data_IF_989369991654
#
_entry.id   IF_989369991654
#
_cell.length_a   1.000
_cell.length_b   1.000
_cell.length_c   1.000
_cell.angle_alpha   90.00
_cell.angle_beta   90.00
_cell.angle_gamma   90.00
#
_symmetry.space_group_name_H-M   'P 1'
#
loop_
_entity.id
_entity.type
_entity.pdbx_description
1 polymer ?
#
# COMPACT_ATOMS: atom_id res chain seq x y z
N UNK A 1 -22.54 13.54 -2.16
CA UNK A 1 -22.06 12.33 -3.42
C UNK A 1 -21.00 12.84 -4.02
N UNK A 2 -20.01 12.17 -4.15
CA UNK A 2 -18.79 12.61 -5.23
C UNK A 2 -18.62 11.75 -6.26
N UNK A 3 -18.17 12.17 -7.66
CA UNK A 3 -17.91 10.98 -8.57
C UNK A 3 -16.26 11.56 -8.39
N UNK A 4 -15.46 10.43 -9.39
CA UNK A 4 -13.94 10.86 -9.64
C UNK A 4 -13.70 9.25 -10.19
N UNK A 5 -13.77 10.30 -11.66
CA UNK A 5 -12.88 9.43 -12.49
C UNK A 5 -11.92 8.90 -12.55
N UNK A 6 -10.98 7.63 -11.95
CA UNK A 6 -9.49 7.27 -12.31
C UNK A 6 -9.23 6.02 -13.05
N UNK A 7 -8.80 7.28 -14.23
CA UNK A 7 -8.70 6.37 -16.12
C UNK A 7 -10.24 5.73 -16.43
N UNK A 8 -10.17 4.86 -17.11
CA UNK A 8 -11.13 4.06 -17.32
C UNK A 8 -12.14 3.86 -16.32
N UNK A 9 -11.87 4.36 -15.11
CA UNK A 9 -12.78 3.34 -13.80
C UNK A 9 -13.84 4.63 -12.93
N UNK A 10 -14.99 4.50 -12.78
CA UNK A 10 -15.59 5.41 -12.41
C UNK A 10 -16.15 5.37 -10.84
N UNK A 11 -15.54 5.62 -9.81
CA UNK A 11 -15.86 5.53 -8.58
C UNK A 11 -16.65 7.07 -8.00
N UNK A 12 -17.52 6.16 -6.96
CA UNK A 12 -18.58 7.02 -6.52
C UNK A 12 -18.12 7.35 -5.10
N UNK A 13 -18.06 8.22 -4.28
CA UNK A 13 -17.76 8.21 -3.01
C UNK A 13 -19.30 8.71 -2.40
N UNK A 14 -19.63 7.99 -0.85
CA UNK A 14 -20.51 8.98 -0.58
C UNK A 14 -20.23 8.64 1.04
N UNK A 15 -21.21 9.21 1.73
CA UNK A 15 -20.74 9.45 3.22
C UNK A 15 -21.71 8.62 4.03
N UNK A 16 -21.55 7.93 5.13
CA UNK A 16 -22.58 7.23 5.60
C UNK A 16 -22.36 7.97 6.91
N UNK A 17 -23.56 8.49 8.11
CA UNK A 17 -23.43 8.74 9.35
C UNK A 17 -24.12 7.68 10.18
N UNK A 18 -23.03 7.34 11.47
CA UNK A 18 -24.06 6.58 12.24
C UNK A 18 -23.13 6.79 13.43
N UNK A 19 -23.65 5.63 14.89
CA UNK A 19 -23.27 5.81 16.51
C UNK A 19 -22.37 4.21 16.36
N UNK A 20 -21.45 4.88 16.90
CA UNK A 20 -20.24 3.38 17.81
C UNK A 20 -21.39 2.83 18.57
N UNK A 21 -21.77 1.76 18.36
CA UNK A 21 -22.71 0.86 19.71
C UNK A 21 -22.02 0.66 20.22
N UNK A 22 -20.43 -0.41 19.41
CA UNK A 22 -19.48 -1.90 20.10
C UNK A 22 -18.43 -1.40 19.72
N UNK A 23 -17.33 -1.59 20.65
CA UNK A 23 -15.90 -1.73 20.31
C UNK A 23 -15.68 -3.11 20.99
N UNK A 24 -15.05 -4.11 20.13
CA UNK A 24 -14.36 -5.21 20.45
C UNK A 24 -12.74 -5.13 19.78
N UNK A 25 -11.90 -5.91 20.74
CA UNK A 25 -10.44 -6.00 20.70
C UNK A 25 -10.26 -7.01 21.26
N UNK A 26 -9.06 -7.67 20.30
CA UNK A 26 -9.03 -9.38 20.22
C UNK A 26 -7.77 -9.43 19.68
N UNK A 27 -7.00 -10.74 19.42
CA UNK A 27 -5.24 -10.78 19.14
C UNK A 27 -5.96 -11.90 17.64
N UNK A 28 -5.85 -12.09 16.46
CA UNK A 28 -5.17 -13.19 15.64
C UNK A 28 -3.91 -13.67 15.67
N UNK A 29 -3.49 -14.63 16.10
CA UNK A 29 -2.55 -15.50 16.11
C UNK A 29 -2.35 -16.48 14.57
N UNK A 30 -1.22 -16.25 13.69
CA UNK A 30 -1.15 -17.07 12.81
C UNK A 30 0.03 -18.11 13.57
N UNK A 31 0.05 -19.27 13.03
CA UNK A 31 0.95 -20.01 13.46
C UNK A 31 1.47 -20.97 12.12
N UNK A 32 2.70 -21.23 11.58
CA UNK A 32 3.22 -21.79 10.82
C UNK A 32 4.62 -23.12 11.49
N UNK A 33 3.93 -24.10 11.09
CA UNK A 33 5.01 -24.95 11.21
C UNK A 33 5.86 -25.08 9.48
N UNK A 34 7.05 -25.13 9.75
CA UNK A 34 7.70 -26.31 7.84
C UNK A 34 8.69 -26.66 8.66
N UNK A 35 9.15 -27.83 8.25
CA UNK A 35 9.76 -29.39 8.47
C UNK A 35 10.74 -29.16 7.33
N UNK A 36 12.25 -28.58 8.23
CA UNK A 36 13.55 -28.85 6.64
C UNK A 36 13.93 -30.24 6.48
N UNK A 37 14.44 -30.21 5.13
CA UNK A 37 14.95 -31.33 5.30
C UNK A 37 16.15 -32.45 6.29
N UNK A 38 16.18 -31.69 6.97
CA UNK A 38 17.56 -31.77 8.21
C UNK A 38 16.75 -32.18 9.48
N UNK A 39 15.23 -32.51 9.35
CA UNK A 39 14.37 -33.17 10.06
C UNK A 39 13.93 -32.10 11.33
N UNK A 40 14.34 -30.93 11.18
CA UNK A 40 14.49 -29.83 12.03
C UNK A 40 12.85 -29.34 11.70
N UNK A 41 11.67 -29.07 12.94
CA UNK A 41 10.59 -27.87 12.90
C UNK A 41 10.82 -26.48 13.27
N UNK A 42 10.58 -26.05 12.14
CA UNK A 42 10.73 -24.47 12.11
C UNK A 42 9.04 -24.10 12.63
N UNK A 43 8.93 -23.21 13.40
CA UNK A 43 7.44 -22.92 13.79
C UNK A 43 7.72 -21.21 13.59
N UNK A 44 7.35 -20.40 13.02
CA UNK A 44 6.88 -19.09 13.13
C UNK A 44 5.38 -18.97 13.51
N UNK A 45 5.18 -17.43 14.35
CA UNK A 45 4.21 -17.19 14.81
C UNK A 45 4.17 -15.34 14.26
N UNK A 46 2.85 -15.12 13.89
CA UNK A 46 2.33 -13.57 13.61
C UNK A 46 1.26 -12.87 14.41
N UNK A 47 1.68 -12.91 15.25
CA UNK A 47 0.13 -12.13 16.12
C UNK A 47 -0.24 -10.70 15.08
N UNK A 48 -1.28 -10.26 14.94
CA UNK A 48 -2.13 -9.13 14.76
C UNK A 48 -3.32 -8.67 15.88
N UNK A 49 -3.01 -7.54 16.32
CA UNK A 49 -4.10 -6.75 16.69
C UNK A 49 -5.27 -6.48 16.13
N UNK A 50 -6.27 -6.88 16.29
CA UNK A 50 -7.82 -6.24 15.71
C UNK A 50 -8.77 -5.46 16.03
N UNK A 51 -8.86 -4.78 16.47
CA UNK A 51 -9.86 -3.76 16.50
C UNK A 51 -11.48 -3.93 15.46
N UNK A 52 -12.49 -4.42 16.34
CA UNK A 52 -13.67 -4.47 15.20
C UNK A 52 -14.76 -3.53 16.36
N UNK A 53 -15.24 -2.75 15.56
CA UNK A 53 -16.18 -1.66 15.71
C UNK A 53 -17.12 -1.54 14.67
N UNK A 54 -18.52 -1.83 15.86
CA UNK A 54 -19.97 -1.88 15.69
C UNK A 54 -20.21 -0.79 15.17
N UNK A 55 -21.14 -0.46 14.11
CA UNK A 55 -21.71 1.03 14.06
C UNK A 55 -23.18 1.17 13.71
N UNK A 56 -24.17 1.79 14.21
CA UNK A 56 -25.55 1.44 13.59
C UNK A 56 -25.62 2.94 12.52
N UNK A 57 -26.19 2.81 11.63
CA UNK A 57 -26.37 3.87 10.62
C UNK A 57 -27.47 4.76 11.33
N UNK A 58 -28.19 5.80 10.44
CA UNK A 58 -28.93 6.75 10.74
C UNK A 58 -30.13 6.03 10.32
N UNK A 59 -30.20 5.52 9.31
CA UNK A 59 -31.34 3.75 8.46
C UNK A 59 -31.70 2.89 9.57
N UNK A 60 -30.84 2.77 10.48
CA UNK A 60 -31.27 1.50 12.00
C UNK A 60 -30.26 0.73 10.95
N UNK A 61 -29.51 0.27 10.07
CA UNK A 61 -28.96 -0.29 9.95
C UNK A 61 -27.48 -0.75 10.74
N UNK A 62 -27.10 -1.86 10.66
CA UNK A 62 -25.58 -2.49 11.49
C UNK A 62 -24.77 -2.86 10.96
N UNK A 63 -23.68 -2.31 10.74
CA UNK A 63 -22.48 -2.87 10.25
C UNK A 63 -21.20 -3.26 11.08
N UNK A 64 -20.39 -3.89 10.83
CA UNK A 64 -18.80 -3.83 11.51
C UNK A 64 -18.05 -3.67 10.99
N UNK A 65 -16.88 -2.76 11.23
CA UNK A 65 -15.37 -2.67 10.57
C UNK A 65 -14.19 -3.21 11.52
N UNK A 66 -13.95 -4.20 11.14
CA UNK A 66 -12.49 -4.75 11.67
C UNK A 66 -11.03 -4.12 10.71
N UNK A 67 -10.42 -3.91 12.10
CA UNK A 67 -8.97 -2.94 11.58
C UNK A 67 -8.05 -3.70 12.59
N UNK A 68 -6.97 -4.02 11.38
CA UNK A 68 -5.78 -4.63 11.87
C UNK A 68 -4.79 -3.54 12.17
N UNK A 69 -4.09 -3.86 13.26
CA UNK A 69 -2.95 -3.13 13.88
C UNK A 69 -3.42 -1.74 13.86
N UNK A 70 -4.42 -0.88 14.33
CA UNK A 70 -4.87 0.27 14.34
C UNK A 70 -5.89 1.04 15.29
N UNK A 71 -4.86 1.67 16.41
CA UNK A 71 -5.90 2.45 17.21
C UNK A 71 -6.61 3.28 16.87
N UNK A 72 -8.38 2.78 16.88
CA UNK A 72 -8.81 3.86 16.85
C UNK A 72 -9.42 4.45 18.03
N UNK A 73 -9.05 5.73 18.26
CA UNK A 73 -9.56 5.98 19.72
C UNK A 73 -11.35 7.09 19.54
N UNK A 74 -11.97 6.00 19.02
CA UNK A 74 -13.74 5.84 19.05
C UNK A 74 -13.72 5.16 20.53
N UNK A 75 -15.48 5.49 21.17
CA UNK A 75 -15.92 5.34 22.63
C UNK A 75 -17.33 5.18 21.84
N UNK A 76 -18.07 4.10 22.82
CA UNK A 76 -19.38 4.06 22.45
C UNK A 76 -20.24 5.03 22.43
N UNK A 77 -21.14 5.13 21.90
CA UNK A 77 -22.08 6.29 22.03
C UNK A 77 -21.29 7.75 21.01
N UNK A 78 -20.15 7.57 20.82
CA UNK A 78 -19.77 8.77 19.36
C UNK A 78 -20.29 8.68 18.17
N UNK A 79 -20.39 9.70 17.77
CA UNK A 79 -21.25 10.03 16.50
C UNK A 79 -19.66 9.66 15.41
N UNK A 80 -20.29 9.69 14.25
CA UNK A 80 -18.92 9.02 12.72
C UNK A 80 -19.39 9.27 12.20
N UNK A 81 -18.64 9.73 10.72
CA UNK A 81 -18.67 9.84 9.28
C UNK A 81 -18.15 8.82 8.47
N UNK A 82 -18.55 7.70 7.64
CA UNK A 82 -17.87 6.94 7.11
C UNK A 82 -17.49 7.19 5.46
N UNK A 83 -16.73 7.15 5.39
CA UNK A 83 -16.08 8.06 3.58
C UNK A 83 -16.46 6.40 3.16
N UNK A 84 -17.26 6.57 1.89
CA UNK A 84 -17.86 4.96 1.02
C UNK A 84 -16.75 5.24 -0.14
N UNK A 85 -16.63 4.44 -0.99
CA UNK A 85 -16.32 3.92 -2.29
C UNK A 85 -16.70 2.76 -2.78
N UNK A 86 -17.69 2.99 -4.08
CA UNK A 86 -17.78 1.48 -4.96
C UNK A 86 -16.80 2.38 -6.66
N UNK A 87 -16.99 1.47 -7.20
CA UNK A 87 -16.78 1.18 -8.76
C UNK A 87 -18.65 1.52 -9.20
N UNK A 88 -18.74 2.36 -10.29
CA UNK A 88 -20.21 3.07 -11.02
C UNK A 88 -21.20 1.51 -11.20
N UNK A 89 -20.33 0.48 -11.14
CA UNK A 89 -21.12 -0.60 -11.92
C UNK A 89 -21.15 -1.65 -10.48
N UNK A 90 -20.41 -1.21 -9.58
CA UNK A 90 -20.71 -2.18 -8.28
C UNK A 90 -21.93 -2.22 -7.34
N UNK A 91 -22.37 -3.55 -7.08
CA UNK A 91 -23.35 -3.75 -6.29
C UNK A 91 -23.19 -2.84 -4.35
N UNK A 92 -21.37 -3.44 -4.49
CA UNK A 92 -21.32 -3.41 -2.73
C UNK A 92 -19.96 -2.68 -2.83
N UNK A 93 -20.44 -1.60 -1.75
CA UNK A 93 -18.88 -0.40 -1.60
C UNK A 93 -17.88 -0.98 -0.37
N UNK A 94 -16.77 -0.27 -0.78
CA UNK A 94 -15.70 -0.25 0.45
C UNK A 94 -15.76 0.63 1.36
N UNK A 95 -15.14 0.16 2.48
CA UNK A 95 -15.09 1.85 3.96
C UNK A 95 -13.62 2.20 3.52
N UNK A 96 -13.36 3.40 3.07
CA UNK A 96 -12.23 3.78 3.13
C UNK A 96 -11.41 5.01 3.90
N UNK A 97 -12.84 5.06 5.45
CA UNK A 97 -11.89 6.23 6.20
C UNK A 97 -12.93 6.04 7.34
N UNK A 98 -12.96 6.78 8.31
CA UNK A 98 -13.92 7.01 9.31
C UNK A 98 -13.89 7.99 10.37
N UNK A 99 -14.08 9.47 10.51
CA UNK A 99 -14.70 10.49 11.38
C UNK A 99 -14.95 10.47 12.38
N UNK A 100 -14.12 10.50 13.48
CA UNK A 100 -14.85 10.52 14.66
C UNK A 100 -15.19 11.94 14.78
N UNK A 101 -16.24 12.28 14.92
CA UNK A 101 -17.49 13.57 15.21
C UNK A 101 -16.80 14.49 16.31
N UNK A 102 -16.95 14.24 17.25
CA UNK A 102 -15.78 14.69 18.30
C UNK A 102 -14.81 15.28 18.21
N UNK A 103 -14.40 14.84 17.50
CA UNK A 103 -12.51 15.16 17.57
C UNK A 103 -12.60 16.11 16.13
N UNK A 104 -13.10 15.72 15.48
CA UNK A 104 -13.05 16.13 13.71
C UNK A 104 -12.09 15.27 13.38
N UNK A 105 -11.36 14.19 13.74
CA UNK A 105 -10.24 13.91 13.15
C UNK A 105 -10.64 12.55 12.09
N UNK A 106 -9.87 11.93 10.44
CA UNK A 106 -10.53 11.38 9.93
C UNK A 106 -9.65 10.44 10.39
N UNK A 107 -9.91 8.85 10.40
CA UNK A 107 -8.28 7.76 10.22
C UNK A 107 -9.05 6.72 8.80
N UNK A 108 -7.88 6.44 8.28
CA UNK A 108 -7.81 5.89 7.06
C UNK A 108 -7.99 4.51 7.54
N UNK A 109 -8.98 3.74 6.52
CA UNK A 109 -9.57 2.28 7.10
C UNK A 109 -8.72 1.59 5.44
N UNK A 110 -9.27 1.62 4.36
CA UNK A 110 -7.83 1.73 3.39
C UNK A 110 -7.46 2.41 2.51
N UNK A 111 -6.25 1.95 2.03
CA UNK A 111 -5.50 2.99 0.94
C UNK A 111 -6.01 3.10 -0.38
N UNK A 112 -5.98 3.74 -1.12
CA UNK A 112 -5.84 4.00 -2.37
C UNK A 112 -5.34 2.90 -3.25
N UNK A 113 -4.33 2.36 -2.51
CA UNK A 113 -3.47 1.01 -3.23
C UNK A 113 -4.39 0.27 -2.81
N UNK A 114 -4.79 -0.14 -1.70
CA UNK A 114 -5.40 -1.37 -1.31
C UNK A 114 -6.83 -1.38 -2.20
N UNK A 115 -8.03 -0.09 -2.29
CA UNK A 115 -8.77 0.13 -3.36
C UNK A 115 -8.47 -0.16 -4.88
N UNK A 116 -7.53 0.17 -5.48
CA UNK A 116 -7.11 0.15 -6.83
C UNK A 116 -6.35 -1.60 -6.68
N UNK A 117 -6.10 -2.54 -5.99
CA UNK A 117 -5.73 -3.57 -5.75
C UNK A 117 -6.92 -4.33 -6.04
N UNK A 118 -7.79 -4.12 -5.04
CA UNK A 118 -9.22 -4.50 -5.01
C UNK A 118 -10.40 -4.79 -6.37
N UNK A 119 -9.88 -3.37 -6.67
CA UNK A 119 -10.77 -3.20 -8.01
C UNK A 119 -10.02 -3.86 -9.31
N UNK A 120 -8.72 -4.74 -9.67
CA UNK A 120 -8.05 -5.30 -10.56
C UNK A 120 -7.33 -4.17 -11.13
N UNK A 121 -7.20 -2.61 -10.64
CA UNK A 121 -6.54 -1.88 -11.37
C UNK A 121 -4.98 -1.27 -11.47
N UNK A 122 -4.69 -2.14 -9.94
CA UNK A 122 -3.25 -2.50 -10.30
C UNK A 122 -2.96 -3.88 -9.50
N UNK A 123 -2.12 -4.67 -10.04
CA UNK A 123 -1.81 -6.03 -9.78
C UNK A 123 -1.03 -6.54 -8.45
N UNK A 124 -0.26 -5.14 -7.97
CA UNK A 124 0.24 -5.43 -7.15
C UNK A 124 0.33 -4.43 -6.08
N UNK A 125 0.37 -4.44 -4.62
CA UNK A 125 0.02 -3.23 -3.57
C UNK A 125 1.07 -2.61 -3.91
N UNK A 126 1.16 -1.14 -3.76
CA UNK A 126 1.87 -0.09 -3.78
C UNK A 126 3.36 -0.37 -2.93
N UNK A 127 4.35 -1.03 -3.21
CA UNK A 127 5.69 -1.41 -2.26
C UNK A 127 6.64 -0.15 -2.33
N UNK A 128 6.49 0.70 -1.45
CA UNK A 128 7.13 1.70 -1.20
C UNK A 128 8.89 1.43 -0.36
N UNK A 129 8.90 -0.07 -0.18
CA UNK A 129 10.22 -0.92 0.31
C UNK A 129 10.86 -1.25 -1.03
N UNK A 130 9.94 -1.49 -1.87
CA UNK A 130 11.05 -1.63 -3.51
C UNK A 130 11.72 -0.46 -3.92
N UNK A 131 11.41 1.07 -3.73
CA UNK A 131 11.68 1.89 -4.21
C UNK A 131 13.27 2.48 -3.24
N UNK A 132 13.40 1.76 -2.26
CA UNK A 132 14.50 1.89 -1.54
C UNK A 132 15.93 1.39 -1.83
N UNK A 133 15.67 0.01 -1.86
CA UNK A 133 15.97 -1.35 -2.60
C UNK A 133 17.30 -0.81 -3.99
N UNK A 134 15.79 -0.52 -4.84
CA UNK A 134 16.12 0.20 -6.21
C UNK A 134 17.51 1.12 -6.26
N UNK A 135 17.22 2.43 -5.33
CA UNK A 135 17.86 3.23 -5.23
C UNK A 135 19.21 2.89 -4.93
N UNK A 136 19.31 1.96 -3.73
CA UNK A 136 20.59 1.37 -3.18
C UNK A 136 21.23 0.97 -4.43
N UNK A 137 20.77 -0.07 -5.23
CA UNK A 137 21.18 -1.19 -6.35
C UNK A 137 21.86 -0.11 -7.11
N UNK A 138 21.27 1.02 -7.68
CA UNK A 138 21.75 2.18 -8.72
C UNK A 138 22.83 2.85 -8.57
N UNK A 139 23.06 3.04 -7.05
CA UNK A 139 23.81 4.21 -6.43
C UNK A 139 25.13 2.73 -6.54
N UNK A 140 24.70 1.97 -6.17
CA UNK A 140 26.13 0.69 -6.08
C UNK A 140 26.87 0.84 -7.37
N UNK A 141 25.69 0.53 -8.68
CA UNK A 141 26.17 0.29 -9.83
C UNK A 141 26.81 1.60 -10.17
N UNK A 142 26.83 2.51 -9.93
CA UNK A 142 27.01 4.23 -10.36
C UNK A 142 28.85 4.63 -9.41
N UNK A 143 28.84 3.84 -8.40
CA UNK A 143 29.58 3.65 -7.70
C UNK A 143 30.73 2.91 -8.34
N UNK A 144 30.76 1.71 -8.73
CA UNK A 144 31.16 0.92 -9.39
C UNK A 144 31.72 0.94 -10.76
N UNK A 145 31.24 2.02 -12.02
CA UNK A 145 31.31 2.94 -12.73
C UNK A 145 32.69 3.96 -12.40
N UNK A 146 32.17 4.46 -11.66
CA UNK A 146 33.11 6.02 -10.99
C UNK A 146 34.47 5.43 -10.43
N UNK A 147 34.58 4.29 -9.55
CA UNK A 147 35.81 3.56 -9.43
C UNK A 147 36.84 2.94 -10.41
N UNK A 148 35.50 2.57 -11.47
CA UNK A 148 36.44 1.83 -12.52
C UNK A 148 37.14 3.09 -13.66
N UNK A 149 36.61 4.17 -14.01
CA UNK A 149 37.00 5.05 -15.09
C UNK A 149 38.19 5.44 -13.93
N UNK A 150 38.10 6.06 -12.63
CA UNK A 150 39.12 6.72 -12.29
C UNK A 150 40.56 5.41 -11.93
N UNK A 151 40.43 3.95 -12.24
CA UNK A 151 41.60 3.14 -12.13
C UNK A 151 42.09 3.10 -13.84
N UNK A 152 41.20 3.01 -15.09
CA UNK A 152 41.16 3.39 -16.36
C UNK A 152 42.57 4.84 -16.46
N UNK A 153 41.88 5.52 -15.55
CA UNK A 153 42.42 7.05 -15.88
C UNK A 153 43.70 6.84 -14.94
N UNK A 154 44.14 6.50 -14.34
CA UNK A 154 45.07 6.49 -13.41
C UNK A 154 46.32 5.07 -14.05
N UNK A 155 45.81 4.06 -14.36
CA UNK A 155 46.61 2.92 -15.15
C UNK A 155 47.05 3.16 -16.50
N UNK A 156 46.16 4.01 -17.39
CA UNK A 156 46.19 3.97 -18.96
C UNK A 156 45.78 3.02 -19.95
N UNK A 157 45.73 1.80 -18.93
CA UNK A 157 45.22 0.46 -19.90
C UNK A 157 43.88 0.69 -20.53
N UNK A 158 44.10 -0.11 -21.95
CA UNK A 158 42.83 -0.72 -22.70
C UNK A 158 41.34 -1.77 -22.18
N UNK A 159 40.56 -1.65 -22.81
CA UNK A 159 39.44 -2.29 -22.05
C UNK A 159 39.44 -3.68 -22.97
N UNK A 160 39.71 -4.55 -21.94
CA UNK A 160 40.11 -6.09 -21.86
C UNK A 160 38.86 -6.84 -22.31
N UNK A 161 38.71 -7.93 -23.09
CA UNK A 161 37.42 -8.96 -23.75
C UNK A 161 35.89 -9.09 -22.09
N UNK A 162 37.19 -9.21 -20.86
CA UNK A 162 36.65 -9.97 -19.84
C UNK A 162 35.59 -8.33 -19.17
N UNK A 163 36.20 -7.00 -19.26
CA UNK A 163 35.28 -5.50 -19.23
C UNK A 163 34.30 -6.18 -20.00
N UNK A 164 34.48 -5.92 -21.01
CA UNK A 164 33.39 -5.89 -22.18
C UNK A 164 31.90 -6.67 -21.21
N UNK A 165 32.38 -7.89 -21.53
CA UNK A 165 31.04 -8.45 -20.64
C UNK A 165 30.45 -8.25 -19.16
N UNK A 166 31.10 -7.70 -18.40
CA UNK A 166 30.87 -6.78 -16.87
C UNK A 166 30.00 -5.76 -17.64
N UNK A 167 30.70 -4.86 -18.34
CA UNK A 167 29.51 -3.76 -18.85
C UNK A 167 28.48 -3.94 -19.57
N UNK A 168 28.40 -5.28 -20.19
CA UNK A 168 27.11 -5.86 -21.18
C UNK A 168 26.26 -6.44 -19.67
N UNK A 169 26.84 -6.92 -19.11
CA UNK A 169 25.94 -7.64 -17.81
C UNK A 169 25.05 -6.05 -17.02
N UNK A 170 25.89 -5.32 -16.78
CA UNK A 170 25.54 -4.17 -15.90
C UNK A 170 24.52 -3.30 -16.94
N UNK A 171 24.60 -3.24 -18.03
CA UNK A 171 23.30 -2.69 -18.76
C UNK A 171 22.37 -3.03 -18.83
N UNK A 172 22.32 -4.50 -18.88
CA UNK A 172 20.67 -5.30 -19.05
C UNK A 172 20.56 -5.71 -17.49
N UNK A 173 21.11 -5.80 -16.67
CA UNK A 173 20.91 -5.52 -14.76
C UNK A 173 20.15 -3.92 -15.12
N UNK A 174 20.38 -2.91 -15.45
CA UNK A 174 20.01 -1.60 -15.52
C UNK A 174 18.46 -1.36 -16.49
N UNK A 175 19.03 -2.17 -17.67
CA UNK A 175 17.79 -2.02 -18.25
C UNK A 175 16.50 -2.92 -17.91
N UNK A 176 17.03 -3.85 -17.23
CA UNK A 176 15.86 -4.81 -16.10
C UNK A 176 15.31 -3.72 -15.27
N UNK A 177 15.98 -3.29 -14.71
CA UNK A 177 15.72 -2.24 -13.52
C UNK A 177 14.59 -1.48 -13.89
N UNK A 178 15.20 -0.48 -15.07
CA UNK A 178 15.03 0.40 -15.30
C UNK A 178 13.26 0.04 -16.35
N UNK A 179 13.01 -0.82 -16.52
CA UNK A 179 12.23 -1.78 -17.45
C UNK A 179 11.02 -1.83 -16.26
N UNK A 180 11.28 -2.61 -14.95
CA UNK A 180 10.64 -2.58 -13.77
C UNK A 180 10.35 -1.39 -13.03
N UNK A 181 11.24 -0.47 -13.00
CA UNK A 181 11.03 1.42 -12.75
C UNK A 181 9.82 1.84 -13.33
N UNK A 182 9.66 1.48 -14.76
CA UNK A 182 8.71 2.35 -15.72
C UNK A 182 7.33 1.71 -15.15
N UNK A 183 7.32 -0.08 -15.16
CA UNK A 183 6.32 -0.75 -14.55
C UNK A 183 5.86 -0.16 -12.93
N UNK A 184 6.70 0.22 -11.85
CA UNK A 184 6.42 0.38 -10.92
C UNK A 184 6.39 1.41 -10.43
N UNK A 185 6.73 2.78 -11.25
CA UNK A 185 6.15 4.01 -11.36
C UNK A 185 4.59 4.33 -11.59
N UNK A 186 4.57 3.49 -12.59
CA UNK A 186 3.13 3.67 -12.97
C UNK A 186 1.65 3.16 -12.38
N UNK A 187 2.39 1.67 -11.42
CA UNK A 187 1.34 1.51 -10.70
C UNK A 187 1.49 2.76 -8.88
N UNK A 188 2.35 2.72 -8.69
CA UNK A 188 2.66 3.68 -7.53
C UNK A 188 2.18 5.24 -7.87
N UNK A 189 2.17 5.88 -8.88
CA UNK A 189 1.60 7.09 -9.31
C UNK A 189 -0.24 6.88 -9.35
N UNK A 190 -0.45 5.70 -10.00
CA UNK A 190 -1.86 5.76 -9.64
C UNK A 190 -2.41 4.89 -8.55
N UNK A 191 -1.36 4.43 -7.38
CA UNK A 191 -2.43 4.30 -5.75
C UNK A 191 -2.17 5.83 -5.59
N UNK A 192 -1.11 6.40 -5.70
CA UNK A 192 -0.77 7.83 -4.94
C UNK A 192 -1.83 9.06 -5.49
N UNK A 193 -2.44 9.05 -6.91
CA UNK A 193 -3.61 9.75 -6.93
C UNK A 193 -5.15 9.35 -6.24
N UNK A 194 -5.11 8.03 -5.87
CA UNK A 194 -6.29 7.58 -5.51
C UNK A 194 -6.28 8.31 -3.91
N UNK A 195 -5.24 7.84 -3.38
CA UNK A 195 -4.90 8.04 -1.88
C UNK A 195 -4.92 9.58 -1.69
N UNK A 196 -4.72 10.55 -3.03
CA UNK A 196 -4.68 12.41 -2.57
C UNK A 196 -5.82 12.75 -2.68
N UNK A 197 -7.10 12.18 -3.69
CA UNK A 197 -8.14 12.31 -3.43
C UNK A 197 -9.16 12.12 -2.80
N UNK A 198 -8.33 10.74 -2.14
CA UNK A 198 -9.60 10.20 -0.91
C UNK A 198 -9.06 10.99 0.06
N UNK A 199 -7.88 11.94 0.05
CA UNK A 199 -7.47 12.70 1.71
C UNK A 199 -8.20 13.95 1.16
N UNK A 200 -8.19 14.56 -0.06
CA UNK A 200 -8.59 15.59 -0.50
C UNK A 200 -10.07 15.35 0.31
N UNK A 201 -11.02 14.05 -0.18
CA UNK A 201 -12.04 14.18 0.31
C UNK A 201 -12.33 14.31 1.83
N UNK A 202 -11.25 13.39 2.73
CA UNK A 202 -11.07 13.66 4.15
C UNK A 202 -11.19 15.12 4.59
N UNK A 203 -10.28 15.73 3.94
CA UNK A 203 -10.52 17.11 4.54
C UNK A 203 -11.36 18.30 3.83
N UNK A 204 -12.38 17.92 3.15
CA UNK A 204 -13.02 19.22 2.71
C UNK A 204 -14.83 18.59 2.99
N UNK A 205 -15.66 17.24 3.85
CA UNK A 205 -16.02 16.54 4.63
C UNK A 205 -15.89 16.74 6.03
#
# INVERSE_FOLDING_TARGET
>A
MSEYKFYNTKFIFWVLNGQVIEQRHFTSTDVRGRTQNDGKLYVDSKTTEMNEVWIRGTDGSEFSLTLANSNLPLRNGQDVSILCIKKENDQQGLYCGIKNKATGKWFQIKSGGDIATRYGLVKTGCLKSVWILIKMILLYIAALLVSYFAYLYITGKELGGDTISQISFAVVIAYAAFKFFRYAKVNNGKCSLLDDHIAGLMNSL
#
